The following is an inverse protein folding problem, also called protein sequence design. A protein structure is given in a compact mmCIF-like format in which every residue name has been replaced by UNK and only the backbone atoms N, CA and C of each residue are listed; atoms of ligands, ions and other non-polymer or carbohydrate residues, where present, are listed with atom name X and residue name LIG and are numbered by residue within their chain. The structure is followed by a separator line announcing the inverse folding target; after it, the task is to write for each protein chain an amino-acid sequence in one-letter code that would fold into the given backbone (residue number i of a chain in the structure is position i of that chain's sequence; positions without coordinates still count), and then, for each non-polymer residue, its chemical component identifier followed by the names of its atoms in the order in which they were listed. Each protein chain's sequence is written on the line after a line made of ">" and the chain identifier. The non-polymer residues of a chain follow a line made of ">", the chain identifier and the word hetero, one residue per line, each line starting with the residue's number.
data_IF_624308657250
#
_entry.id   IF_624308657250
#
_cell.length_a   1.000
_cell.length_b   1.000
_cell.length_c   1.000
_cell.angle_alpha   90.00
_cell.angle_beta   90.00
_cell.angle_gamma   90.00
#
_symmetry.space_group_name_H-M   'P 1'
#
loop_
_entity.id
_entity.type
_entity.pdbx_description
1 polymer ?
#
# COMPACT_ATOMS: atom_id res chain seq x y z
N UNK A 1 3.66 -16.74 -15.27
CA UNK A 1 3.70 -16.82 -14.07
C UNK A 1 2.20 -16.27 -13.76
N UNK A 2 2.44 -16.95 -11.99
CA UNK A 2 0.83 -16.65 -11.28
C UNK A 2 0.24 -16.14 -10.78
N UNK A 3 1.39 -15.16 -10.34
CA UNK A 3 1.00 -14.41 -9.41
C UNK A 3 3.00 -13.05 -9.66
N UNK A 4 2.14 -11.96 -9.13
CA UNK A 4 3.58 -11.21 -9.02
C UNK A 4 2.75 -10.30 -7.58
N UNK A 5 4.32 -10.53 -6.20
CA UNK A 5 4.36 -9.58 -5.46
C UNK A 5 5.46 -8.55 -5.57
N UNK A 6 4.64 -7.43 -5.06
CA UNK A 6 5.93 -6.04 -5.00
C UNK A 6 5.83 -5.36 -3.76
N UNK A 7 6.73 -4.71 -2.79
CA UNK A 7 6.11 -4.02 -2.11
C UNK A 7 6.08 -2.59 -2.46
N UNK A 8 5.08 -1.70 -2.26
CA UNK A 8 4.79 -0.25 -2.30
C UNK A 8 5.24 0.46 -1.19
N UNK A 9 5.95 1.75 -0.91
CA UNK A 9 5.84 2.57 -0.53
C UNK A 9 4.71 3.67 0.01
N UNK A 10 4.73 3.93 1.20
CA UNK A 10 3.31 4.45 1.79
C UNK A 10 3.36 5.94 2.20
N UNK A 11 4.03 7.08 1.34
CA UNK A 11 4.46 8.33 1.67
C UNK A 11 3.47 9.06 2.21
N UNK A 12 2.57 9.36 1.92
CA UNK A 12 1.32 9.67 2.31
C UNK A 12 0.79 9.63 4.09
N UNK A 13 1.66 8.38 4.84
CA UNK A 13 0.99 7.62 6.19
C UNK A 13 1.33 9.05 6.78
N UNK A 14 2.80 8.91 6.91
CA UNK A 14 2.94 10.24 8.00
C UNK A 14 2.02 10.70 8.32
N UNK A 15 1.29 11.83 7.34
CA UNK A 15 0.43 12.72 7.84
C UNK A 15 -0.84 12.13 9.29
N UNK A 16 -1.34 10.84 8.36
CA UNK A 16 -2.60 9.86 9.14
C UNK A 16 -1.88 9.32 10.27
N UNK A 17 -0.76 8.96 10.63
CA UNK A 17 -0.17 7.81 11.45
C UNK A 17 -0.48 8.48 12.91
N UNK A 18 -0.55 9.73 12.92
CA UNK A 18 -0.92 10.31 14.31
C UNK A 18 -3.16 9.95 14.76
N UNK A 19 -3.20 9.87 13.53
CA UNK A 19 -4.39 9.13 13.63
C UNK A 19 -5.09 8.19 13.53
N UNK A 20 -4.75 7.96 12.24
CA UNK A 20 -5.08 6.07 12.15
C UNK A 20 -3.32 4.65 12.21
N UNK A 21 -3.98 3.74 12.12
CA UNK A 21 -3.13 3.10 12.11
C UNK A 21 -2.37 2.60 10.63
N UNK A 22 -1.52 1.99 10.04
CA UNK A 22 -1.42 1.38 8.53
C UNK A 22 -2.07 0.91 8.07
N UNK A 23 -2.80 0.03 8.97
CA UNK A 23 -3.93 -1.25 7.84
C UNK A 23 -4.95 0.15 7.79
N UNK A 24 -5.32 0.48 8.61
CA UNK A 24 -6.88 1.68 8.72
C UNK A 24 -6.33 2.57 7.25
N UNK A 25 -4.86 3.40 7.17
CA UNK A 25 -4.58 4.15 6.46
C UNK A 25 -4.88 3.80 5.15
N UNK A 26 -4.72 2.00 4.75
CA UNK A 26 -4.36 1.16 3.44
C UNK A 26 -6.06 1.13 3.03
N UNK A 27 -7.09 0.87 4.44
CA UNK A 27 -7.83 0.74 3.98
C UNK A 27 -8.81 2.13 3.52
N UNK A 28 -8.61 3.17 3.96
CA UNK A 28 -9.40 4.18 3.66
C UNK A 28 -8.62 4.53 2.17
N UNK A 29 -7.32 4.39 1.69
CA UNK A 29 -7.40 4.64 0.19
C UNK A 29 -8.06 3.42 -0.50
N UNK A 30 -7.79 2.20 -0.21
CA UNK A 30 -8.73 1.07 -0.68
C UNK A 30 -9.99 2.10 -1.17
N UNK A 31 -10.94 1.98 -0.39
CA UNK A 31 -12.04 2.63 -0.20
C UNK A 31 -12.36 3.96 -0.77
N UNK A 32 -11.26 4.52 -1.28
CA UNK A 32 -11.01 6.02 -2.11
C UNK A 32 -11.39 7.26 -1.03
N UNK A 33 -11.13 7.02 0.47
CA UNK A 33 -11.39 7.99 1.27
C UNK A 33 -9.89 8.86 1.35
N UNK A 34 -8.95 8.44 1.17
CA UNK A 34 -7.78 8.66 1.16
C UNK A 34 -6.66 8.75 0.06
N UNK A 35 -6.16 9.26 -0.65
CA UNK A 35 -5.79 9.09 -1.85
C UNK A 35 -4.18 9.64 -2.02
N UNK A 36 -3.69 8.26 -1.98
CA UNK A 36 -2.07 8.03 -1.99
C UNK A 36 -1.95 7.65 -3.10
N UNK A 37 -0.55 8.41 -3.55
CA UNK A 37 -0.23 8.64 -4.95
C UNK A 37 0.56 7.50 -5.76
N UNK A 38 0.75 6.62 -4.48
CA UNK A 38 1.41 5.40 -4.86
C UNK A 38 0.56 4.25 -4.93
N UNK A 39 -0.08 3.78 -3.46
CA UNK A 39 -0.76 2.86 -3.26
C UNK A 39 -1.97 3.16 -4.45
N UNK A 40 -2.67 4.57 -4.76
CA UNK A 40 -3.88 4.67 -6.05
C UNK A 40 -3.40 4.26 -7.17
N UNK A 41 -2.37 4.78 -7.73
CA UNK A 41 -1.49 4.27 -8.48
C UNK A 41 -1.53 2.96 -8.88
N UNK A 42 -0.87 2.00 -7.81
CA UNK A 42 -0.61 0.73 -7.86
C UNK A 42 -2.03 -0.05 -8.24
N UNK A 43 -3.26 0.51 -7.02
CA UNK A 43 -4.47 -0.13 -7.46
C UNK A 43 -5.09 -0.18 -9.10
N UNK A 44 -4.84 1.07 -9.15
CA UNK A 44 -5.43 0.99 -10.56
C UNK A 44 -4.49 0.42 -11.94
N UNK A 45 -3.68 0.00 -11.59
CA UNK A 45 -2.91 -0.94 -12.32
C UNK A 45 -3.53 -2.56 -11.88
N UNK A 46 -3.92 -2.78 -11.27
CA UNK A 46 -4.70 -4.11 -10.75
C UNK A 46 -4.06 -4.70 -9.94
N UNK A 47 -3.40 -3.98 -9.28
CA UNK A 47 -2.71 -4.98 -8.11
C UNK A 47 -3.54 -4.76 -7.00
N UNK A 48 -3.69 -4.99 -6.02
CA UNK A 48 -4.07 -5.54 -4.77
C UNK A 48 -3.35 -5.49 -3.50
N UNK A 49 -4.09 -4.79 -2.38
CA UNK A 49 -3.20 -4.53 -1.36
C UNK A 49 -3.31 -6.29 -0.79
N UNK A 50 -2.45 -7.32 -0.07
CA UNK A 50 -2.20 -8.31 0.64
C UNK A 50 -2.10 -7.45 2.32
N UNK A 51 -1.25 -6.72 2.35
CA UNK A 51 -0.88 -6.96 4.36
C UNK A 51 0.03 -5.44 3.91
N UNK A 52 -0.09 -4.88 5.05
CA UNK A 52 0.81 -3.85 5.57
C UNK A 52 1.99 -4.50 6.15
N UNK A 53 3.18 -4.34 5.66
CA UNK A 53 4.46 -4.69 6.21
C UNK A 53 5.13 -3.75 6.95
N UNK A 54 5.68 -4.22 8.34
CA UNK A 54 6.32 -2.85 8.93
C UNK A 54 7.73 -3.20 8.96
N UNK A 55 8.44 -2.29 8.83
CA UNK A 55 10.07 -2.12 8.66
C UNK A 55 10.42 -2.70 7.44
N UNK A 56 9.24 -2.86 6.36
CA UNK A 56 9.77 -2.98 5.24
C UNK A 56 11.37 -2.18 4.46
N UNK A 57 10.98 -0.85 4.62
CA UNK A 57 12.30 -0.12 4.25
C UNK A 57 12.75 0.78 5.39
N UNK A 58 13.99 1.56 5.56
CA UNK A 58 13.97 2.83 6.47
C UNK A 58 13.60 3.79 5.82
N UNK A 59 12.28 4.18 6.02
CA UNK A 59 11.72 5.43 5.24
C UNK A 59 11.32 6.23 6.55
N UNK A 60 11.91 7.48 6.96
CA UNK A 60 11.56 8.21 7.53
C UNK A 60 10.02 8.68 7.02
N UNK A 61 9.95 9.07 5.66
CA UNK A 61 8.20 9.39 5.41
C UNK A 61 7.46 8.31 5.59
N UNK A 62 7.41 7.23 5.57
CA UNK A 62 7.04 5.90 5.53
C UNK A 62 6.61 5.46 6.61
N UNK A 63 7.34 6.00 8.00
CA UNK A 63 8.17 5.22 9.34
C UNK A 63 8.04 3.93 9.37
N UNK A 64 8.70 3.52 8.31
CA UNK A 64 9.41 2.11 7.80
C UNK A 64 8.21 1.64 7.18
N UNK A 65 6.88 1.63 7.71
CA UNK A 65 5.74 1.21 7.16
C UNK A 65 5.83 0.92 5.79
N UNK A 66 5.78 -0.28 5.00
CA UNK A 66 5.42 -0.31 3.46
C UNK A 66 4.00 -1.43 3.02
N UNK A 67 3.34 -1.42 2.56
CA UNK A 67 2.27 -2.21 1.67
C UNK A 67 2.75 -2.97 0.86
N UNK A 68 2.26 -4.27 1.25
CA UNK A 68 2.84 -5.68 0.25
C UNK A 68 1.39 -5.36 -1.15
N UNK A 69 1.37 -5.81 -2.29
CA UNK A 69 0.48 -5.70 -3.57
C UNK A 69 0.90 -6.93 -3.88
N UNK A 70 -0.25 -7.86 -4.35
CA UNK A 70 -0.06 -8.48 -5.67
C UNK A 70 -0.98 -8.50 -6.72
N UNK A 71 -0.39 -8.64 -7.65
CA UNK A 71 -1.08 -8.76 -8.96
C UNK A 71 -0.94 -10.01 -9.37
N UNK A 72 -2.14 -11.00 -9.76
CA UNK A 72 -2.77 -12.14 -10.25
C UNK A 72 -2.78 -11.83 -11.68
N UNK A 73 -2.00 -12.80 -12.54
CA UNK A 73 -2.34 -12.85 -14.15
C UNK A 73 -3.52 -13.09 -14.19
N UNK A 74 -4.46 -12.23 -15.23
CA UNK A 74 -6.09 -12.84 -15.03
C UNK A 74 -5.76 -13.14 -16.74
N UNK A 75 -4.51 -13.53 -17.14
CA UNK A 75 -4.61 -14.47 -18.96
C UNK A 75 -4.57 -16.40 -18.41
N UNK A 76 -4.84 -16.75 -16.73
CA UNK A 76 -4.61 -17.86 -16.32
C UNK A 76 -6.21 -18.47 -15.85
#
# INVERSE_FOLDING_TARGET
>A
LERLLGGGRMPGYRKYATTLTANEYVDHVINGKIHDPVISFLLRCGRKPIAVVENYLEDEESLNYGVLMEWRNPFK
#
